data_IF_560267174815
#
_entry.id   IF_560267174815
#
_cell.length_a   1.000
_cell.length_b   1.000
_cell.length_c   1.000
_cell.angle_alpha   90.00
_cell.angle_beta   90.00
_cell.angle_gamma   90.00
#
_symmetry.space_group_name_H-M   'P 1'
#
loop_
_entity.id
_entity.type
_entity.pdbx_description
1 polymer ?
#
# COMPACT_ATOMS: atom_id res chain seq x y z
N UNK A 1 4.74 -7.75 5.11
CA UNK A 1 3.43 -8.11 5.77
C UNK A 1 2.14 -7.90 5.70
N UNK A 2 0.95 -8.35 5.05
CA UNK A 2 0.05 -8.28 4.61
C UNK A 2 -0.86 -7.43 6.02
N UNK A 3 -1.12 -6.64 6.06
CA UNK A 3 -2.12 -5.78 7.64
C UNK A 3 -3.36 -6.82 7.39
N UNK A 4 -3.21 -7.45 8.51
CA UNK A 4 -4.98 -8.88 9.02
C UNK A 4 -5.55 -7.64 9.16
N UNK A 5 -6.36 -7.44 7.91
CA UNK A 5 -7.76 -6.44 7.47
C UNK A 5 -8.79 -7.11 8.67
N UNK A 6 -8.74 -6.26 9.79
CA UNK A 6 -10.08 -6.79 11.05
C UNK A 6 -11.04 -6.58 10.42
N UNK A 7 -11.57 -7.89 10.22
CA UNK A 7 -12.94 -8.18 9.58
C UNK A 7 -13.95 -7.59 10.43
N UNK A 8 -15.18 -6.79 10.46
CA UNK A 8 -15.71 -6.30 10.27
C UNK A 8 -17.11 -6.95 11.20
N UNK A 9 -16.76 -8.38 10.85
CA UNK A 9 -17.32 -9.78 11.47
C UNK A 9 -17.16 -9.96 12.52
N UNK A 10 -15.91 -9.70 12.89
CA UNK A 10 -15.56 -10.00 14.44
C UNK A 10 -15.23 -9.30 15.46
N UNK A 11 -16.35 -7.90 15.45
CA UNK A 11 -17.08 -7.11 16.31
C UNK A 11 -18.12 -7.46 17.00
N UNK A 12 -18.10 -7.37 18.45
CA UNK A 12 -19.11 -7.27 18.92
C UNK A 12 -20.26 -6.83 18.20
N UNK A 13 -21.82 -7.47 18.17
CA UNK A 13 -23.09 -7.25 16.87
C UNK A 13 -23.99 -6.83 18.08
N UNK A 14 -24.61 -5.48 17.78
CA UNK A 14 -25.78 -4.95 18.78
C UNK A 14 -26.38 -4.66 17.58
N UNK A 15 -27.74 -5.03 17.46
CA UNK A 15 -29.25 -4.46 16.05
C UNK A 15 -29.69 -3.42 16.21
N UNK A 16 -29.91 -2.25 15.88
CA UNK A 16 -30.28 -1.06 15.66
C UNK A 16 -31.62 -1.01 16.83
N UNK A 17 -32.66 -1.77 17.15
CA UNK A 17 -33.43 -2.11 18.45
C UNK A 17 -32.38 -2.08 19.43
N UNK A 18 -31.97 -2.62 20.03
CA UNK A 18 -30.75 -2.66 21.14
C UNK A 18 -30.16 -1.27 21.34
N UNK A 19 -29.35 -0.66 20.51
CA UNK A 19 -28.84 0.80 20.20
C UNK A 19 -29.83 1.91 20.81
N UNK A 20 -31.10 1.82 20.32
CA UNK A 20 -31.95 2.82 20.31
C UNK A 20 -32.27 2.45 22.26
N UNK A 21 -32.98 1.37 22.19
CA UNK A 21 -33.19 1.26 23.43
C UNK A 21 -32.34 0.83 25.21
N UNK A 22 -30.99 0.84 24.93
CA UNK A 22 -30.01 0.49 25.82
C UNK A 22 -28.76 0.96 25.57
N UNK A 23 -29.01 2.51 25.32
CA UNK A 23 -27.84 3.26 24.80
C UNK A 23 -26.76 3.19 25.95
N UNK A 24 -27.12 3.47 26.84
CA UNK A 24 -26.27 3.82 27.94
C UNK A 24 -25.33 2.66 27.88
N UNK A 25 -25.72 1.16 27.87
CA UNK A 25 -24.93 -0.14 27.99
C UNK A 25 -24.00 -0.17 26.60
N UNK A 26 -24.93 0.26 25.25
CA UNK A 26 -23.73 0.21 24.12
C UNK A 26 -22.67 1.05 24.28
N UNK A 27 -22.88 1.88 24.85
CA UNK A 27 -21.47 3.64 25.20
C UNK A 27 -20.72 2.80 25.84
N UNK A 28 -21.07 1.85 27.39
CA UNK A 28 -19.75 1.44 28.21
C UNK A 28 -19.52 0.32 27.19
N UNK A 29 -20.24 -0.74 26.39
CA UNK A 29 -19.67 -1.66 25.70
C UNK A 29 -18.35 -1.31 24.70
N UNK A 30 -18.72 -0.08 23.71
CA UNK A 30 -18.02 0.63 22.61
C UNK A 30 -16.54 1.23 23.91
N UNK A 31 -16.67 1.82 24.92
CA UNK A 31 -15.68 2.34 25.86
C UNK A 31 -14.74 1.15 26.46
N UNK A 32 -15.74 0.05 26.83
CA UNK A 32 -15.19 -1.06 26.73
C UNK A 32 -13.81 -1.99 25.97
N UNK A 33 -14.41 -1.97 24.40
CA UNK A 33 -14.22 -2.89 23.36
C UNK A 33 -13.47 -1.91 22.18
N UNK A 34 -14.00 -0.97 22.33
CA UNK A 34 -13.34 0.38 21.60
C UNK A 34 -13.89 0.45 20.06
N UNK A 35 -14.48 -0.93 19.83
CA UNK A 35 -15.59 -0.64 18.68
C UNK A 35 -16.67 -1.42 18.78
N UNK A 36 -18.13 -1.54 18.38
CA UNK A 36 -19.05 -2.27 17.98
C UNK A 36 -19.83 -2.09 16.84
N UNK A 37 -19.58 -3.57 16.47
CA UNK A 37 -21.02 -3.42 15.23
C UNK A 37 -22.40 -3.61 15.04
N UNK A 38 -22.73 -2.04 14.76
CA UNK A 38 -24.51 -2.07 14.63
C UNK A 38 -25.21 -2.74 13.60
N UNK A 39 -25.83 -3.92 13.93
CA UNK A 39 -26.74 -4.68 12.54
C UNK A 39 -28.35 -4.05 12.61
N UNK A 40 -28.92 -4.02 11.15
CA UNK A 40 -29.91 -3.89 10.95
C UNK A 40 -30.92 -5.42 10.25
N UNK A 41 -31.68 -6.35 10.54
CA UNK A 41 -31.99 -7.26 10.35
C UNK A 41 -30.56 -8.52 9.83
N UNK A 42 -29.89 -8.56 10.71
CA UNK A 42 -28.40 -9.41 10.89
C UNK A 42 -27.46 -8.77 9.81
N UNK A 43 -27.78 -7.92 9.09
CA UNK A 43 -26.53 -7.01 8.12
C UNK A 43 -26.02 -5.95 9.03
N UNK A 44 -24.71 -5.82 9.40
CA UNK A 44 -23.98 -5.01 9.82
C UNK A 44 -23.79 -3.75 8.70
N UNK A 45 -24.56 -2.59 9.09
CA UNK A 45 -25.13 -1.43 8.80
C UNK A 45 -23.60 -0.31 9.02
N UNK A 46 -23.30 0.05 10.02
CA UNK A 46 -22.57 0.86 10.70
C UNK A 46 -21.41 0.14 11.62
N UNK A 47 -20.61 1.26 12.32
CA UNK A 47 -19.43 0.50 13.76
C UNK A 47 -19.66 1.58 14.35
N UNK A 48 -19.88 1.55 15.80
CA UNK A 48 -19.81 2.45 16.76
C UNK A 48 -18.44 2.38 17.06
N UNK A 49 -17.42 3.64 17.50
CA UNK A 49 -16.17 3.59 17.75
C UNK A 49 -16.10 4.57 19.04
N UNK A 50 -15.25 4.31 19.97
CA UNK A 50 -15.20 5.30 20.74
C UNK A 50 -14.60 6.85 19.95
N UNK A 51 -14.56 7.80 20.93
CA UNK A 51 -13.78 9.17 20.10
C UNK A 51 -12.07 8.67 20.10
N UNK A 52 -11.71 8.12 20.63
CA UNK A 52 -10.10 7.68 21.31
C UNK A 52 -9.40 7.17 20.16
N UNK A 53 -10.56 5.81 19.86
CA UNK A 53 -10.68 4.99 18.73
C UNK A 53 -10.29 5.29 17.22
N UNK A 54 -11.55 5.94 17.58
CA UNK A 54 -11.74 6.97 15.98
C UNK A 54 -10.62 7.63 15.45
N UNK A 55 -9.87 9.06 16.71
CA UNK A 55 -8.81 9.36 16.49
C UNK A 55 -7.86 8.53 16.07
N UNK A 56 -7.44 7.59 17.00
CA UNK A 56 -6.32 6.68 16.46
C UNK A 56 -6.40 6.03 14.96
N UNK A 57 -7.51 5.52 14.54
CA UNK A 57 -7.50 5.45 13.04
C UNK A 57 -7.16 6.27 12.44
N UNK A 58 -8.24 7.18 12.58
CA UNK A 58 -7.52 8.78 11.19
C UNK A 58 -6.18 9.33 11.51
N UNK A 59 -5.70 9.14 12.55
CA UNK A 59 -4.52 9.11 12.78
C UNK A 59 -3.19 8.07 11.80
N UNK A 60 -3.61 6.91 12.21
CA UNK A 60 -3.06 5.62 11.42
C UNK A 60 -3.41 5.95 9.44
N UNK A 61 -4.74 5.92 9.15
CA UNK A 61 -5.18 6.06 8.06
C UNK A 61 -4.13 7.36 7.41
N UNK A 62 -4.07 8.21 8.16
CA UNK A 62 -3.67 9.52 7.30
C UNK A 62 -2.10 9.40 7.29
N UNK A 63 -1.05 8.57 8.36
CA UNK A 63 0.27 8.46 8.29
C UNK A 63 0.30 7.58 7.54
N UNK A 64 -0.61 5.98 6.95
CA UNK A 64 -0.37 5.59 5.73
C UNK A 64 -0.13 5.94 4.53
N UNK A 65 -0.93 6.81 4.55
CA UNK A 65 -1.51 7.51 3.28
C UNK A 65 0.01 8.56 2.98
N UNK A 66 0.69 8.97 3.94
CA UNK A 66 1.84 10.16 3.76
C UNK A 66 2.76 9.36 3.72
N UNK A 67 3.03 7.74 4.43
CA UNK A 67 4.26 6.84 4.27
C UNK A 67 3.75 6.40 2.54
N UNK A 68 3.22 6.21 1.71
CA UNK A 68 2.74 5.58 0.79
C UNK A 68 2.82 6.93 -0.30
N UNK A 69 3.22 7.97 -0.13
CA UNK A 69 3.34 9.01 -1.01
C UNK A 69 4.36 9.52 -1.14
N UNK A 70 5.44 9.92 0.37
CA UNK A 70 7.08 9.57 0.27
C UNK A 70 7.34 8.57 -0.14
N UNK A 71 7.20 7.45 -0.21
CA UNK A 71 7.34 6.14 -1.22
C UNK A 71 7.41 6.27 -2.51
N UNK A 72 6.42 6.91 -3.05
CA UNK A 72 6.01 7.39 -4.90
C UNK A 72 7.35 8.23 -4.88
N UNK A 73 7.33 9.44 -4.22
CA UNK A 73 8.34 10.36 -4.54
C UNK A 73 9.49 10.42 -4.40
N UNK A 74 9.85 9.00 -3.85
CA UNK A 74 11.01 8.71 -3.90
C UNK A 74 11.37 7.61 -5.27
N UNK A 75 10.83 7.24 -5.57
CA UNK A 75 10.22 6.47 -6.75
C UNK A 75 10.93 7.38 -8.20
N UNK A 76 10.12 8.23 -7.90
CA UNK A 76 9.89 9.22 -9.55
C UNK A 76 11.32 10.00 -9.08
N UNK A 77 11.99 10.40 -8.12
CA UNK A 77 13.17 10.73 -8.19
C UNK A 77 14.36 10.30 -8.24
N UNK A 78 14.15 8.87 -8.10
CA UNK A 78 15.43 7.87 -8.53
C UNK A 78 15.19 7.26 -9.90
N UNK A 79 13.33 7.75 -10.36
CA UNK A 79 13.25 7.66 -12.06
C UNK A 79 13.94 8.93 -12.78
N UNK A 80 13.52 10.02 -12.34
CA UNK A 80 14.04 11.13 -13.10
C UNK A 80 15.37 11.03 -13.21
N UNK A 81 15.84 11.19 -11.78
CA UNK A 81 17.74 10.86 -12.06
C UNK A 81 18.13 9.82 -12.81
N UNK A 82 17.57 8.47 -13.25
CA UNK A 82 18.08 7.89 -13.66
C UNK A 82 17.31 8.36 -15.41
N UNK A 83 16.60 8.97 -15.52
CA UNK A 83 16.42 9.25 -17.30
C UNK A 83 17.13 10.29 -17.68
N UNK A 84 17.35 11.30 -16.52
CA UNK A 84 18.33 12.35 -16.57
C UNK A 84 19.67 12.02 -17.42
N UNK A 85 20.46 11.38 -16.78
CA UNK A 85 21.16 10.38 -17.32
C UNK A 85 21.31 9.85 -18.87
N UNK A 86 20.37 9.55 -18.78
CA UNK A 86 19.80 9.01 -20.61
C UNK A 86 19.60 10.26 -21.58
N UNK A 87 19.39 11.68 -20.53
CA UNK A 87 18.89 12.53 -21.61
C UNK A 87 20.05 13.88 -21.81
N UNK A 88 21.24 13.15 -21.06
CA UNK A 88 22.62 14.45 -21.01
C UNK A 88 22.59 14.11 -22.85
N UNK A 89 23.30 15.62 -23.24
CA UNK A 89 24.35 15.02 -24.20
C UNK A 89 25.16 14.51 -24.38
N UNK A 90 25.51 13.61 -25.54
CA UNK A 90 25.96 12.70 -25.83
C UNK A 90 25.97 11.25 -24.96
N UNK A 91 24.82 11.51 -24.24
CA UNK A 91 24.47 9.76 -24.20
C UNK A 91 24.39 9.26 -25.02
N UNK A 92 23.77 9.30 -26.15
CA UNK A 92 23.47 8.39 -27.38
C UNK A 92 24.53 7.86 -27.78
N UNK A 93 25.44 8.88 -27.87
CA UNK A 93 26.94 8.29 -28.54
C UNK A 93 27.34 7.43 -27.57
N UNK A 94 27.64 7.87 -26.92
CA UNK A 94 28.06 6.73 -25.26
C UNK A 94 27.29 5.77 -25.71
N UNK A 95 25.88 5.35 -25.44
CA UNK A 95 25.40 4.22 -25.63
C UNK A 95 25.98 3.44 -26.88
N UNK A 96 26.29 4.08 -27.86
CA UNK A 96 26.28 3.88 -29.00
C UNK A 96 27.97 2.89 -29.16
N UNK A 97 29.00 3.79 -28.65
CA UNK A 97 30.54 3.19 -28.36
C UNK A 97 30.07 2.20 -27.49
N UNK A 98 29.50 1.70 -26.13
CA UNK A 98 28.93 0.41 -25.35
C UNK A 98 28.82 -0.16 -26.50
N UNK A 99 27.22 -0.18 -27.08
CA UNK A 99 27.41 -1.50 -27.84
C UNK A 99 28.33 -1.38 -29.18
N UNK A 100 29.11 -0.68 -29.74
CA UNK A 100 29.88 -1.26 -30.65
C UNK A 100 30.94 -1.79 -30.13
N UNK A 101 32.05 -1.64 -28.80
CA UNK A 101 32.49 -2.20 -28.07
C UNK A 101 31.96 -3.88 -27.56
N UNK A 102 31.06 -3.69 -27.18
CA UNK A 102 30.55 -5.25 -26.86
C UNK A 102 29.95 -5.99 -28.15
N UNK A 103 30.16 -5.68 -29.19
CA UNK A 103 29.86 -5.85 -30.26
C UNK A 103 31.17 -6.58 -31.18
N UNK A 104 32.20 -6.65 -30.53
CA UNK A 104 33.57 -6.90 -30.69
C UNK A 104 34.02 -8.16 -29.88
N UNK A 105 32.91 -9.27 -30.39
CA UNK A 105 33.08 -10.15 -29.86
C UNK A 105 34.02 -10.75 -31.08
N UNK A 106 35.11 -11.22 -30.24
CA UNK A 106 36.52 -12.03 -30.83
C UNK A 106 36.11 -12.92 -31.79
N UNK A 107 36.77 -13.63 -33.10
CA UNK A 107 36.85 -14.45 -34.00
C UNK A 107 36.22 -14.94 -33.97
N UNK A 108 35.41 -15.22 -34.79
CA UNK A 108 33.72 -16.03 -34.81
C UNK A 108 34.63 -17.73 -35.45
N UNK A 109 34.10 -18.74 -34.18
CA UNK A 109 34.57 -19.80 -34.19
C UNK A 109 34.03 -20.35 -35.01
N UNK A 110 34.88 -20.58 -36.84
CA UNK A 110 34.60 -21.87 -37.59
C UNK A 110 34.13 -22.65 -37.08
N UNK A 111 32.77 -23.04 -37.36
CA UNK A 111 32.38 -24.10 -37.49
C UNK A 111 32.83 -25.23 -38.62
N UNK A 112 33.49 -26.34 -38.09
CA UNK A 112 33.41 -27.48 -38.60
C UNK A 112 35.12 -26.96 -38.92
N UNK A 113 35.96 -28.02 -38.31
CA UNK A 113 36.73 -29.29 -39.08
C UNK A 113 37.12 -30.42 -37.88
N UNK A 114 36.27 -31.21 -37.85
CA UNK A 114 36.45 -32.54 -36.89
C UNK A 114 36.33 -33.87 -37.95
N UNK A 115 37.06 -34.70 -38.30
CA UNK A 115 37.03 -35.52 -38.84
C UNK A 115 36.23 -36.91 -38.35
#
# INVERSE_FOLDING_TARGET
MVAKRSSIEALPRRNATQVRSRWAEVAREVQASGSVAITNHDRVEMVLVSAEEYERLATKAAGGLAQQQATLDRLVAQFDAELATLREPGAKDRLEDMLASRGQGGPRPKAGYSY
#
